data_IF_813552531498
#
_entry.id   IF_813552531498
#
_cell.length_a   1.000
_cell.length_b   1.000
_cell.length_c   1.000
_cell.angle_alpha   90.00
_cell.angle_beta   90.00
_cell.angle_gamma   90.00
#
_symmetry.space_group_name_H-M   'P 1'
#
loop_
_entity.id
_entity.type
_entity.pdbx_description
1 polymer ?
#
# COMPACT_ATOMS: atom_id res chain seq x y z
N UNK A 1 2.47 2.26 -5.22
CA UNK A 1 3.66 2.72 -3.65
C UNK A 1 3.53 1.61 -2.68
N UNK A 2 4.96 1.93 -1.33
CA UNK A 2 4.96 1.37 -0.57
C UNK A 2 3.99 1.89 0.48
N UNK A 3 3.90 3.48 0.95
CA UNK A 3 3.03 4.47 1.82
C UNK A 3 1.59 4.12 1.51
N UNK A 4 0.99 3.92 0.69
CA UNK A 4 -0.01 3.88 0.04
C UNK A 4 -1.22 2.66 0.61
N UNK A 5 -2.33 2.90 1.09
CA UNK A 5 -2.73 1.42 1.97
C UNK A 5 -3.56 0.89 0.86
N UNK A 6 -2.97 0.05 -0.05
CA UNK A 6 -3.77 -1.17 -0.47
C UNK A 6 -5.12 -1.78 -0.52
N UNK A 7 -5.82 -1.24 0.59
CA UNK A 7 -7.18 -1.56 1.15
C UNK A 7 -8.04 -0.63 0.61
N UNK A 8 -7.80 1.17 1.50
CA UNK A 8 -8.55 2.09 1.50
C UNK A 8 -7.90 3.55 0.84
N UNK A 9 -6.49 3.02 0.50
CA UNK A 9 -6.23 4.64 -0.14
C UNK A 9 -5.37 5.50 0.62
N UNK A 10 -5.31 5.45 1.47
CA UNK A 10 -4.67 6.17 2.67
C UNK A 10 -3.29 6.33 2.58
N UNK A 11 -2.55 7.68 2.72
CA UNK A 11 -0.91 7.59 2.30
C UNK A 11 -0.68 7.83 4.12
N UNK A 12 0.49 6.81 4.00
CA UNK A 12 1.32 7.02 5.51
C UNK A 12 2.46 7.94 4.58
N UNK A 13 2.66 8.70 5.50
CA UNK A 13 4.03 9.90 5.01
C UNK A 13 5.48 8.93 5.92
N UNK A 14 5.03 8.66 7.11
CA UNK A 14 6.60 8.38 7.55
C UNK A 14 6.08 6.72 7.62
N UNK A 15 7.00 5.78 6.51
CA UNK A 15 6.88 4.79 6.65
C UNK A 15 8.67 4.65 6.67
N UNK A 16 8.89 3.92 6.89
CA UNK A 16 10.64 3.33 6.94
C UNK A 16 11.16 2.21 6.08
N UNK A 17 11.93 1.85 5.62
CA UNK A 17 12.31 0.68 5.25
C UNK A 17 12.63 -0.22 6.06
N UNK A 18 13.37 -0.23 7.37
CA UNK A 18 12.87 -0.82 8.62
C UNK A 18 11.72 -1.78 8.75
N UNK A 19 10.36 -0.85 8.12
CA UNK A 19 8.94 -1.57 8.79
C UNK A 19 8.75 -2.53 7.89
N UNK A 20 8.98 -3.24 8.26
CA UNK A 20 8.38 -5.26 7.67
C UNK A 20 6.56 -5.52 7.64
N UNK A 21 6.30 -4.73 8.52
CA UNK A 21 4.85 -4.64 8.45
C UNK A 21 4.11 -3.18 8.34
N UNK A 22 3.49 -2.66 7.16
CA UNK A 22 2.11 -1.77 7.00
C UNK A 22 1.10 -1.77 8.41
N UNK A 23 0.89 -0.67 8.69
CA UNK A 23 -0.12 -0.61 9.30
C UNK A 23 -0.84 0.58 9.13
N UNK A 24 -2.28 0.17 8.95
CA UNK A 24 -3.37 1.67 8.20
C UNK A 24 -4.01 1.80 9.70
N UNK A 25 -3.55 3.28 9.74
CA UNK A 25 -4.03 4.20 11.13
C UNK A 25 -5.75 4.82 10.49
N UNK A 26 -5.73 4.54 9.27
CA UNK A 26 -7.81 5.24 8.59
C UNK A 26 -8.21 3.40 8.50
N UNK A 27 -8.04 2.29 8.03
CA UNK A 27 -8.74 0.87 8.45
C UNK A 27 -8.58 0.03 9.44
N UNK A 28 -7.24 0.15 9.66
CA UNK A 28 -6.87 -0.64 10.69
C UNK A 28 -6.06 -2.35 10.16
N UNK A 29 -6.06 -2.28 8.76
CA UNK A 29 -5.47 -3.59 8.14
C UNK A 29 -4.15 -3.39 8.81
N UNK A 30 -3.68 -4.72 8.75
CA UNK A 30 -2.19 -5.27 9.31
C UNK A 30 -1.50 -5.76 8.31
N UNK A 31 -0.52 -5.65 7.35
CA UNK A 31 0.04 -6.89 6.16
C UNK A 31 1.37 -6.16 6.23
N UNK A 32 2.00 -7.86 5.47
CA UNK A 32 3.72 -7.17 4.96
C UNK A 32 3.38 -6.15 4.21
N UNK A 33 4.61 -4.91 4.55
CA UNK A 33 4.75 -3.99 3.83
C UNK A 33 5.02 -4.06 2.33
N UNK A 34 5.55 -5.06 1.67
CA UNK A 34 6.19 -5.62 0.81
C UNK A 34 4.95 -6.09 -0.36
N UNK A 35 4.39 -6.84 0.69
CA UNK A 35 2.44 -7.23 -0.03
C UNK A 35 1.91 -6.28 -0.36
N UNK A 36 1.63 -4.61 0.67
CA UNK A 36 1.35 -3.96 0.28
C UNK A 36 0.94 -3.27 -0.82
N UNK A 37 2.91 -3.19 -1.02
CA UNK A 37 3.60 -2.49 -2.26
C UNK A 37 3.22 -2.98 -3.60
N UNK A 38 2.70 -4.54 -3.60
CA UNK A 38 3.38 -5.22 -4.40
C UNK A 38 1.42 -5.29 -5.22
N UNK A 39 0.03 -5.02 -4.13
CA UNK A 39 -1.16 -5.05 -4.53
C UNK A 39 -1.22 -3.57 -5.40
N UNK A 40 -0.70 -2.65 -4.87
CA UNK A 40 -0.74 -1.29 -5.41
C UNK A 40 0.06 -0.79 -6.73
N UNK A 41 0.81 -1.81 -6.87
CA UNK A 41 1.62 -1.54 -7.99
C UNK A 41 0.45 -2.67 -9.33
N UNK A 42 0.46 -3.47 -8.95
CA UNK A 42 -0.83 -4.62 -9.34
C UNK A 42 -1.74 -3.50 -10.09
N UNK A 43 -2.56 -2.94 -8.86
CA UNK A 43 -3.75 -1.58 -9.46
C UNK A 43 -3.60 -0.80 -9.82
N UNK A 44 -2.38 -0.06 -10.04
CA UNK A 44 -1.77 1.11 -10.83
C UNK A 44 -1.65 0.38 -12.45
N UNK A 45 -1.12 -1.10 -12.47
CA UNK A 45 -0.68 -1.49 -13.94
C UNK A 45 -2.14 -1.90 -15.13
N UNK A 46 -3.16 -2.04 -13.90
CA UNK A 46 -4.48 -2.30 -14.23
C UNK A 46 -5.30 -1.09 -14.53
N UNK A 47 -4.68 0.17 -13.77
CA UNK A 47 -5.55 1.15 -14.42
C UNK A 47 -5.05 1.86 -15.41
N UNK A 48 -3.66 1.68 -16.44
CA UNK A 48 -3.58 1.83 -17.85
C UNK A 48 -3.72 1.07 -18.30
N UNK A 49 -4.18 -0.54 -18.75
CA UNK A 49 -5.06 -1.33 -19.37
C UNK A 49 -6.37 -1.13 -19.55
N UNK A 50 -7.37 -0.63 -18.76
CA UNK A 50 -8.87 -0.48 -18.47
C UNK A 50 -8.87 1.50 -19.07
N UNK A 51 -8.32 2.62 -19.15
CA UNK A 51 -8.47 3.76 -19.55
C UNK A 51 -8.16 3.45 -21.30
#
# INVERSE_FOLDING_TARGET
>A
SSKTCSNCGNVKENLSLSDRAYHCSNCGITLNRDYNASVNIKNQGMKLVIS
#
